data_IF_052734411712
#
_entry.id   IF_052734411712
#
_cell.length_a   1.000
_cell.length_b   1.000
_cell.length_c   1.000
_cell.angle_alpha   90.00
_cell.angle_beta   90.00
_cell.angle_gamma   90.00
#
_symmetry.space_group_name_H-M   'P 1'
#
loop_
_entity.id
_entity.type
_entity.pdbx_description
1 polymer ?
#
# COMPACT_ATOMS: atom_id res chain seq x y z
N UNK A 1 -15.10 6.73 51.81
CA UNK A 1 -14.61 5.56 51.46
C UNK A 1 -13.91 5.79 50.36
N UNK A 2 -13.19 5.01 50.23
CA UNK A 2 -12.28 5.50 49.21
C UNK A 2 -12.62 4.41 47.75
N UNK A 3 -12.48 4.25 46.39
CA UNK A 3 -11.99 3.70 45.35
C UNK A 3 -12.84 4.56 44.00
N UNK A 4 -11.63 5.70 43.32
CA UNK A 4 -10.42 5.69 42.69
C UNK A 4 -10.59 4.85 41.12
N UNK A 5 -9.43 5.41 40.57
CA UNK A 5 -9.19 5.65 39.41
C UNK A 5 -9.60 5.40 38.22
N UNK A 6 -9.31 6.03 37.09
CA UNK A 6 -7.89 6.80 36.32
C UNK A 6 -8.19 6.78 34.93
N UNK A 7 -7.60 8.16 34.35
CA UNK A 7 -7.29 8.54 33.09
C UNK A 7 -5.81 8.42 33.37
N UNK A 8 -5.39 7.83 31.93
CA UNK A 8 -5.21 8.79 30.15
C UNK A 8 -4.75 7.36 29.11
N UNK A 9 -4.83 7.84 28.16
CA UNK A 9 -4.18 7.55 27.31
C UNK A 9 -3.91 6.22 26.50
N UNK A 10 -3.86 6.70 25.23
CA UNK A 10 -3.18 6.20 24.00
C UNK A 10 -3.68 6.43 22.35
N UNK A 11 -3.19 7.76 22.26
CA UNK A 11 -3.85 7.46 20.76
C UNK A 11 -2.42 6.87 19.61
N UNK A 12 -2.94 6.08 18.95
CA UNK A 12 -2.08 5.29 18.30
C UNK A 12 -0.53 5.77 17.70
N UNK A 13 0.69 4.62 18.17
CA UNK A 13 1.54 4.97 18.36
C UNK A 13 1.94 4.37 17.10
N UNK A 14 1.81 5.49 15.84
CA UNK A 14 2.63 5.32 14.53
C UNK A 14 3.45 6.68 14.58
N UNK A 15 3.54 7.48 15.22
CA UNK A 15 3.80 8.87 15.00
C UNK A 15 5.13 9.42 15.56
N UNK A 16 6.28 8.41 15.81
CA UNK A 16 6.72 8.90 16.10
C UNK A 16 8.08 8.02 15.32
N UNK A 17 9.30 8.49 14.64
CA UNK A 17 11.12 8.70 14.63
C UNK A 17 11.24 9.00 12.73
N UNK A 18 11.15 10.35 12.76
CA UNK A 18 12.29 10.49 12.12
C UNK A 18 12.39 12.16 11.89
N UNK A 19 13.88 12.59 12.83
CA UNK A 19 14.17 13.82 12.99
C UNK A 19 15.81 13.36 12.93
N UNK A 20 16.10 13.98 11.82
CA UNK A 20 17.59 14.54 11.80
C UNK A 20 18.30 13.87 10.47
N UNK A 21 18.16 14.73 8.90
CA UNK A 21 19.24 15.25 8.10
C UNK A 21 18.89 16.39 7.48
N UNK A 22 20.17 17.21 7.36
CA UNK A 22 20.46 18.38 7.06
C UNK A 22 19.96 19.02 5.69
N UNK A 23 19.63 20.26 6.02
CA UNK A 23 18.92 21.17 4.78
C UNK A 23 20.10 20.70 3.20
N UNK A 24 19.31 20.46 2.49
CA UNK A 24 19.61 20.61 1.04
C UNK A 24 18.15 21.31 0.70
N UNK A 25 17.96 22.61 0.54
CA UNK A 25 17.35 23.32 0.07
C UNK A 25 17.16 23.39 -1.60
N UNK A 26 16.59 22.35 -1.99
CA UNK A 26 17.13 22.11 -3.21
C UNK A 26 15.40 21.92 -3.45
N UNK A 27 14.04 22.66 -4.30
CA UNK A 27 13.39 22.69 -4.91
C UNK A 27 13.45 21.80 -5.94
N UNK A 28 12.85 20.66 -5.29
CA UNK A 28 12.36 19.11 -6.24
C UNK A 28 11.41 20.08 -7.46
N UNK A 29 12.06 20.75 -8.53
CA UNK A 29 10.81 20.80 -9.07
C UNK A 29 10.34 19.17 -9.80
N UNK A 30 8.68 19.43 -9.51
CA UNK A 30 8.04 18.00 -10.21
C UNK A 30 7.36 18.96 -11.31
N UNK A 31 8.63 18.52 -12.13
CA UNK A 31 7.76 18.71 -13.72
C UNK A 31 6.14 17.88 -14.33
N UNK A 32 5.35 18.52 -13.89
CA UNK A 32 4.30 18.02 -14.28
C UNK A 32 4.42 18.12 -15.52
N UNK A 33 4.99 16.93 -16.39
CA UNK A 33 4.50 16.93 -18.03
C UNK A 33 3.08 16.28 -18.14
N UNK A 34 2.08 17.17 -18.39
CA UNK A 34 1.29 16.53 -19.08
C UNK A 34 1.17 15.98 -19.85
N UNK A 35 1.36 14.99 -19.84
CA UNK A 35 1.54 13.32 -20.28
C UNK A 35 0.07 13.58 -21.45
N UNK A 36 0.07 13.49 -22.96
CA UNK A 36 -0.52 12.86 -23.59
C UNK A 36 -1.23 11.92 -22.82
N UNK A 37 -2.03 11.69 -22.02
CA UNK A 37 -2.86 10.83 -21.46
C UNK A 37 -3.85 10.51 -22.57
N UNK A 38 -3.24 9.17 -23.53
CA UNK A 38 -4.69 8.41 -24.41
C UNK A 38 -5.50 8.04 -23.38
N UNK A 39 -6.82 8.35 -23.57
CA UNK A 39 -8.15 8.02 -22.32
C UNK A 39 -7.85 6.28 -22.43
N UNK A 40 -8.58 5.54 -21.54
CA UNK A 40 -7.91 4.37 -21.30
C UNK A 40 -9.83 3.91 -21.30
N UNK A 41 -10.21 2.87 -21.67
CA UNK A 41 -11.59 2.56 -21.19
C UNK A 41 -11.78 1.34 -20.69
N UNK A 42 -13.22 1.40 -19.72
CA UNK A 42 -13.22 0.23 -18.71
C UNK A 42 -12.75 -1.23 -19.14
N UNK A 43 -12.86 -1.72 -20.23
CA UNK A 43 -12.60 -3.12 -20.58
C UNK A 43 -11.06 -3.21 -20.51
N UNK A 44 -10.04 -1.82 -21.12
CA UNK A 44 -8.96 -2.13 -20.67
C UNK A 44 -8.45 -2.14 -19.20
N UNK A 45 -9.14 -1.43 -19.01
CA UNK A 45 -8.92 -1.25 -16.88
C UNK A 45 -8.91 -2.12 -16.68
N UNK A 46 -10.59 -3.19 -16.85
CA UNK A 46 -10.57 -4.20 -16.19
C UNK A 46 -9.36 -5.25 -16.43
N UNK A 47 -9.04 -5.56 -17.89
CA UNK A 47 -8.04 -6.40 -18.00
C UNK A 47 -6.75 -6.37 -16.97
N UNK A 48 -6.53 -5.05 -16.99
CA UNK A 48 -5.11 -4.78 -16.34
C UNK A 48 -5.34 -4.60 -14.65
N UNK A 49 -6.93 -5.01 -13.77
CA UNK A 49 -6.58 -4.79 -12.49
C UNK A 49 -5.60 -5.74 -11.59
N UNK A 50 -5.46 -7.02 -12.26
CA UNK A 50 -4.63 -7.89 -11.67
C UNK A 50 -3.25 -7.57 -11.72
N UNK A 51 -2.73 -6.75 -12.68
CA UNK A 51 -1.60 -6.41 -12.68
C UNK A 51 -1.48 -4.90 -11.54
N UNK A 52 -2.43 -4.27 -11.51
CA UNK A 52 -2.60 -2.97 -11.11
C UNK A 52 -1.79 -3.01 -9.24
N UNK A 53 -3.20 -4.35 -8.84
CA UNK A 53 -2.90 -4.94 -7.51
C UNK A 53 -1.57 -5.07 -7.37
N UNK A 54 -0.88 -6.01 -8.27
CA UNK A 54 0.64 -6.03 -7.51
C UNK A 54 1.58 -5.62 -8.18
N UNK A 55 1.12 -4.36 -8.69
CA UNK A 55 2.14 -3.70 -8.83
C UNK A 55 2.81 -3.50 -9.74
N UNK A 56 3.15 -4.60 -11.12
CA UNK A 56 3.45 -4.81 -12.12
C UNK A 56 2.84 -4.51 -13.45
N UNK A 57 2.96 -2.86 -13.54
CA UNK A 57 2.46 -2.06 -14.49
C UNK A 57 3.13 -0.88 -14.91
N UNK A 58 3.89 -0.35 -15.98
CA UNK A 58 4.55 0.77 -15.93
C UNK A 58 4.00 1.90 -15.49
N UNK A 59 4.43 2.92 -15.38
CA UNK A 59 4.05 3.95 -14.50
C UNK A 59 3.02 5.20 -15.12
N UNK A 60 3.13 4.87 -16.36
CA UNK A 60 2.01 5.85 -17.18
C UNK A 60 0.93 5.43 -17.34
N UNK A 61 0.94 4.41 -17.59
CA UNK A 61 -0.48 3.01 -17.16
C UNK A 61 -1.09 3.17 -16.03
N UNK A 62 -0.34 2.99 -14.92
CA UNK A 62 -0.97 2.85 -13.77
C UNK A 62 -1.63 4.75 -13.24
N UNK A 63 -0.97 5.90 -13.88
CA UNK A 63 -1.54 6.73 -14.04
C UNK A 63 -2.88 6.98 -14.32
N UNK A 64 -3.02 6.29 -15.69
CA UNK A 64 -4.22 6.12 -16.16
C UNK A 64 -5.35 5.66 -15.62
N UNK A 65 -5.45 4.35 -14.85
CA UNK A 65 -6.00 3.46 -14.66
C UNK A 65 -6.37 4.30 -13.20
N UNK A 66 -5.42 4.55 -12.29
CA UNK A 66 -5.98 5.69 -11.30
C UNK A 66 -6.83 6.56 -11.80
N UNK A 67 -6.31 7.78 -12.62
CA UNK A 67 -7.90 8.88 -13.33
C UNK A 67 -9.05 8.22 -13.83
N UNK A 68 -8.92 7.25 -14.13
CA UNK A 68 -10.46 6.11 -14.30
C UNK A 68 -11.10 6.02 -13.72
N UNK A 69 -10.69 5.36 -12.13
CA UNK A 69 -10.91 4.83 -11.63
C UNK A 69 -11.87 5.92 -10.08
N UNK A 70 -10.94 7.21 -10.59
CA UNK A 70 -11.52 8.26 -9.83
C UNK A 70 -12.79 8.77 -10.45
N UNK A 71 -13.02 8.52 -12.06
CA UNK A 71 -14.37 9.17 -12.44
C UNK A 71 -14.82 7.78 -12.63
N UNK A 72 -15.30 7.01 -12.72
CA UNK A 72 -15.95 5.17 -13.27
C UNK A 72 -16.16 4.78 -11.97
N UNK A 73 -17.50 4.95 -11.35
CA UNK A 73 -17.61 4.02 -10.07
C UNK A 73 -17.96 2.51 -10.37
N UNK A 74 -18.20 2.06 -11.75
CA UNK A 74 -18.31 0.68 -11.80
C UNK A 74 -16.55 0.17 -11.76
N UNK A 75 -15.98 0.82 -12.46
CA UNK A 75 -14.38 0.13 -12.13
C UNK A 75 -13.99 0.46 -10.57
N UNK A 76 -14.54 1.71 -10.47
CA UNK A 76 -14.06 1.38 -8.77
C UNK A 76 -14.55 0.05 -7.97
N UNK A 77 -15.75 0.13 -8.10
CA UNK A 77 -16.61 -1.19 -7.78
C UNK A 77 -15.72 -2.50 -7.83
N UNK A 78 -15.24 -2.80 -9.33
CA UNK A 78 -14.78 -3.85 -9.42
C UNK A 78 -13.40 -4.49 -8.93
N UNK A 79 -12.65 -3.05 -9.05
CA UNK A 79 -11.35 -3.17 -8.26
C UNK A 79 -11.37 -3.22 -6.36
N UNK A 80 -12.25 -2.56 -5.52
CA UNK A 80 -12.89 -2.89 -4.64
C UNK A 80 -13.38 -4.43 -4.45
N UNK A 81 -14.02 -4.74 -5.21
CA UNK A 81 -14.58 -6.28 -4.90
C UNK A 81 -13.16 -7.01 -5.12
N UNK A 82 -12.32 -7.21 -5.94
CA UNK A 82 -10.81 -8.02 -6.14
C UNK A 82 -10.00 -7.55 -5.02
N UNK A 83 -9.72 -6.00 -4.40
CA UNK A 83 -9.48 -6.13 -3.37
C UNK A 83 -9.71 -6.55 -2.01
N UNK A 84 -10.77 -6.92 -1.96
CA UNK A 84 -12.00 -7.53 -0.59
C UNK A 84 -11.70 -9.36 -1.24
N UNK A 85 -11.64 -9.88 -2.36
CA UNK A 85 -11.12 -11.33 -2.24
C UNK A 85 -9.79 -11.54 -2.11
N UNK A 86 -8.86 -10.47 -2.12
CA UNK A 86 -7.50 -10.88 -1.68
C UNK A 86 -7.20 -10.19 0.06
N UNK A 87 -8.14 -9.48 0.61
CA UNK A 87 -8.26 -9.79 1.69
C UNK A 87 -8.56 -11.11 2.87
N UNK A 88 -10.21 -11.06 2.10
CA UNK A 88 -10.48 -12.48 2.56
C UNK A 88 -9.62 -13.88 2.64
N UNK A 89 -8.85 -13.89 1.43
CA UNK A 89 -7.83 -15.19 1.08
C UNK A 89 -7.17 -14.83 2.02
N UNK A 90 -6.39 -13.98 2.40
CA UNK A 90 -5.13 -13.17 3.60
C UNK A 90 -5.33 -13.40 4.54
N UNK A 91 -6.78 -13.08 5.17
CA UNK A 91 -7.37 -13.14 6.24
C UNK A 91 -7.35 -14.26 7.20
N UNK A 92 -6.96 -15.66 6.40
CA UNK A 92 -7.18 -16.80 6.79
C UNK A 92 -5.79 -17.31 7.90
N UNK A 93 -6.40 -16.86 9.45
CA UNK A 93 -5.67 -17.41 10.16
C UNK A 93 -4.29 -17.50 10.39
N UNK A 94 -3.49 -16.54 10.89
CA UNK A 94 -1.86 -16.38 11.34
C UNK A 94 -1.51 -18.22 11.78
N UNK A 95 -0.68 -18.57 10.68
CA UNK A 95 -0.44 -20.22 10.56
C UNK A 95 0.33 -19.74 11.66
N UNK A 96 0.41 -20.76 13.30
CA UNK A 96 1.82 -20.74 14.38
C UNK A 96 2.21 -21.65 13.69
N UNK A 97 3.60 -20.58 13.35
CA UNK A 97 4.80 -20.79 13.16
C UNK A 97 5.87 -21.70 13.91
N UNK A 98 6.52 -23.05 13.43
CA UNK A 98 6.92 -23.69 13.87
C UNK A 98 8.22 -23.18 14.83
N UNK A 99 8.28 -23.71 16.25
CA UNK A 99 9.37 -22.72 16.91
C UNK A 99 10.88 -22.36 15.77
N UNK A 100 11.26 -21.37 16.10
CA UNK A 100 12.67 -20.69 15.97
C UNK A 100 12.27 -20.92 13.94
N UNK A 101 11.20 -20.70 13.28
CA UNK A 101 11.40 -20.77 11.85
C UNK A 101 11.47 -19.52 11.47
N UNK A 102 11.37 -18.15 11.85
CA UNK A 102 11.85 -16.93 11.85
C UNK A 102 13.48 -16.68 12.12
N UNK A 103 13.96 -17.14 12.90
CA UNK A 103 15.62 -17.10 13.76
C UNK A 103 16.82 -17.87 12.61
N UNK A 104 16.00 -19.05 11.55
CA UNK A 104 16.31 -19.96 10.31
C UNK A 104 16.39 -19.27 9.56
N UNK A 105 14.70 -18.40 8.88
CA UNK A 105 14.68 -17.43 7.80
C UNK A 105 15.88 -16.69 7.70
N UNK A 106 15.71 -15.40 9.03
CA UNK A 106 16.29 -13.95 8.96
C UNK A 106 17.83 -14.58 9.19
N UNK A 107 18.54 -15.90 9.44
CA UNK A 107 19.72 -16.13 9.59
C UNK A 107 19.95 -16.71 7.59
N UNK A 108 19.34 -17.04 7.27
CA UNK A 108 19.34 -17.71 5.54
C UNK A 108 19.16 -15.53 4.79
N UNK A 109 18.23 -15.28 5.20
CA UNK A 109 18.28 -13.83 3.94
C UNK A 109 19.20 -12.70 4.62
N UNK A 110 19.56 -12.55 5.83
CA UNK A 110 20.38 -11.63 6.55
C UNK A 110 22.04 -12.61 6.33
N UNK A 111 22.82 -13.73 5.66
CA UNK A 111 23.95 -13.81 5.37
C UNK A 111 24.44 -13.87 4.19
N UNK A 112 23.51 -13.30 3.37
CA UNK A 112 24.38 -13.12 1.82
C UNK A 112 25.07 -11.79 1.94
N UNK A 113 26.25 -12.19 2.07
CA UNK A 113 27.43 -10.90 1.92
C UNK A 113 27.69 -11.63 -0.10
#
# INVERSE_FOLDING_TARGET
>A
MKVSQNEPESKSAYERHFLNARASNRPVLVVSHKSRTVEIDCYQVRRELSDYLEGDLTPELRVRIEDHLERCRHCTAVYDGMKNVVQLLGDEKAIELPKGFSDRLYRRLFRVQ
#
